data_IF_432962628225
#
_entry.id   IF_432962628225
#
_cell.length_a   1.000
_cell.length_b   1.000
_cell.length_c   1.000
_cell.angle_alpha   90.00
_cell.angle_beta   90.00
_cell.angle_gamma   90.00
#
_symmetry.space_group_name_H-M   'P 1'
#
loop_
_entity.id
_entity.type
_entity.pdbx_description
1 polymer ?
#
# COMPACT_ATOMS: atom_id res chain seq x y z
N UNK A 1 1.87 12.98 67.01
CA UNK A 1 2.31 14.01 65.57
C UNK A 1 3.43 12.73 65.01
N UNK A 2 2.92 11.65 64.01
CA UNK A 2 3.24 10.74 63.77
C UNK A 2 4.21 10.30 62.89
N UNK A 3 4.59 9.08 62.54
CA UNK A 3 5.56 9.05 61.35
C UNK A 3 6.46 9.17 60.54
N UNK A 4 7.85 8.64 61.20
CA UNK A 4 8.81 8.83 60.46
C UNK A 4 8.81 7.69 59.39
N UNK A 5 9.66 7.39 58.80
CA UNK A 5 10.38 5.81 57.75
C UNK A 5 8.95 5.86 56.44
N UNK A 6 8.89 6.00 55.57
CA UNK A 6 8.63 5.22 54.26
C UNK A 6 9.83 5.67 52.93
N UNK A 7 11.07 5.37 53.15
CA UNK A 7 11.72 5.06 51.87
C UNK A 7 11.03 3.88 50.75
N UNK A 8 10.40 4.57 50.29
CA UNK A 8 10.01 4.04 48.69
C UNK A 8 9.73 4.63 47.52
N UNK A 9 11.09 4.32 46.98
CA UNK A 9 11.30 4.33 45.18
C UNK A 9 10.19 5.15 44.59
N UNK A 10 10.60 6.68 44.67
CA UNK A 10 10.12 7.50 43.46
C UNK A 10 10.95 7.15 42.21
N UNK A 11 11.41 5.70 41.50
CA UNK A 11 11.98 5.71 39.87
C UNK A 11 10.77 6.42 39.44
N UNK A 12 11.20 7.87 39.02
CA UNK A 12 9.99 8.22 37.95
C UNK A 12 11.20 7.31 36.49
N UNK A 13 10.36 6.49 36.70
CA UNK A 13 10.30 5.70 34.75
C UNK A 13 10.37 6.84 33.79
N UNK A 14 11.08 8.05 33.37
CA UNK A 14 10.92 8.74 32.55
C UNK A 14 11.37 7.58 31.43
N UNK A 15 10.62 7.03 30.75
CA UNK A 15 10.22 6.61 29.78
C UNK A 15 11.08 7.48 28.42
N UNK A 16 12.16 7.12 28.10
CA UNK A 16 12.41 8.45 26.91
C UNK A 16 11.26 8.02 25.81
N UNK A 17 10.92 9.34 25.73
CA UNK A 17 9.73 9.43 24.41
C UNK A 17 10.74 8.66 23.46
N UNK A 18 10.41 7.44 22.82
CA UNK A 18 11.04 6.79 21.86
C UNK A 18 11.46 7.82 20.63
N UNK A 19 12.76 8.27 20.59
CA UNK A 19 12.84 9.33 19.54
C UNK A 19 12.27 8.89 18.44
N UNK A 20 11.06 9.45 17.69
CA UNK A 20 10.61 9.54 15.85
C UNK A 20 11.73 9.04 14.93
N UNK A 21 11.88 8.49 14.29
CA UNK A 21 13.25 8.25 13.07
C UNK A 21 12.90 9.47 12.86
N UNK A 22 14.34 10.28 12.25
CA UNK A 22 14.75 10.96 11.88
C UNK A 22 15.23 10.82 10.51
N UNK A 23 14.87 11.54 8.93
CA UNK A 23 15.01 12.14 7.36
C UNK A 23 15.34 12.70 7.32
N UNK A 24 16.48 12.93 6.04
CA UNK A 24 16.27 14.36 5.55
C UNK A 24 15.35 14.54 4.88
N UNK A 25 14.46 15.72 4.63
CA UNK A 25 13.64 16.07 3.74
C UNK A 25 14.09 16.83 3.04
N UNK A 26 14.39 16.77 1.01
CA UNK A 26 14.67 17.36 0.33
C UNK A 26 14.02 17.40 -0.54
N UNK A 27 13.57 19.27 -0.85
CA UNK A 27 12.23 19.64 -2.05
C UNK A 27 13.37 19.23 -3.55
N UNK A 28 11.87 18.97 -4.52
CA UNK A 28 13.34 19.45 -5.58
C UNK A 28 13.91 20.81 -6.00
N UNK A 29 13.72 21.72 -5.20
CA UNK A 29 14.60 22.91 -5.09
C UNK A 29 16.03 23.01 -4.47
N UNK A 30 16.50 21.61 -4.20
CA UNK A 30 17.38 20.98 -3.07
C UNK A 30 17.94 21.84 -2.31
N UNK A 31 16.69 22.14 -1.09
CA UNK A 31 17.16 22.25 0.06
C UNK A 31 16.94 21.38 0.48
N UNK A 32 17.12 21.23 1.73
CA UNK A 32 17.80 19.52 2.32
C UNK A 32 17.46 20.13 3.93
N UNK A 33 16.39 19.53 4.75
CA UNK A 33 16.58 19.72 6.03
C UNK A 33 16.35 18.30 6.72
N UNK A 34 16.86 18.15 8.21
CA UNK A 34 16.22 17.16 9.03
C UNK A 34 14.71 17.41 9.32
N UNK A 35 13.90 16.08 9.28
CA UNK A 35 12.76 15.98 9.86
C UNK A 35 12.40 14.86 11.00
N UNK A 36 11.53 15.18 11.92
CA UNK A 36 10.92 13.66 12.32
C UNK A 36 9.72 13.53 12.27
N UNK A 37 10.30 12.11 11.57
CA UNK A 37 9.17 10.92 11.17
C UNK A 37 7.69 11.31 12.05
N UNK A 38 6.53 10.87 11.07
CA UNK A 38 5.96 11.11 12.17
C UNK A 38 4.93 9.55 12.85
N UNK A 39 4.31 9.37 13.63
CA UNK A 39 3.77 7.74 13.95
C UNK A 39 3.36 6.91 12.83
N UNK A 40 3.70 5.57 12.79
CA UNK A 40 4.05 4.88 11.51
C UNK A 40 4.71 5.05 10.48
N UNK A 41 5.70 6.28 10.32
CA UNK A 41 6.56 5.96 8.93
C UNK A 41 8.14 5.59 9.72
N UNK A 42 8.10 4.41 9.41
CA UNK A 42 9.65 3.84 10.20
C UNK A 42 10.38 3.51 8.80
N UNK A 43 10.47 4.36 7.60
CA UNK A 43 11.58 4.44 7.07
C UNK A 43 11.43 6.11 6.33
N UNK A 44 13.36 6.16 6.17
CA UNK A 44 13.31 7.29 4.92
C UNK A 44 13.42 6.36 3.09
N UNK A 45 12.88 7.02 2.77
CA UNK A 45 13.30 7.15 1.01
C UNK A 45 13.91 8.51 0.73
N UNK A 46 14.38 8.20 -0.56
CA UNK A 46 15.11 9.07 -1.42
C UNK A 46 14.70 8.41 -3.17
N UNK A 47 14.01 9.43 -3.67
CA UNK A 47 13.26 9.69 -4.91
C UNK A 47 14.30 9.97 -6.05
N UNK A 48 14.62 9.47 -7.46
CA UNK A 48 15.74 10.01 -7.91
C UNK A 48 15.23 9.97 -9.34
N UNK A 49 14.94 10.98 -10.01
CA UNK A 49 14.40 10.60 -11.66
C UNK A 49 15.69 11.60 -12.14
N UNK A 50 16.07 10.76 -12.87
CA UNK A 50 17.22 11.07 -14.02
C UNK A 50 16.29 10.87 -15.10
N UNK A 51 16.69 11.87 -16.06
CA UNK A 51 16.12 12.34 -17.65
C UNK A 51 16.97 12.91 -18.75
N UNK A 52 17.21 11.68 -19.53
CA UNK A 52 18.39 11.86 -20.42
C UNK A 52 18.02 12.30 -21.88
N UNK A 53 18.31 13.18 -21.82
CA UNK A 53 17.94 14.13 -23.69
C UNK A 53 19.05 14.68 -24.50
N UNK A 54 19.45 13.85 -25.65
CA UNK A 54 20.14 14.61 -26.49
C UNK A 54 21.76 14.65 -26.18
N UNK A 55 21.87 14.20 -24.80
CA UNK A 55 23.44 14.64 -24.10
C UNK A 55 23.37 15.30 -22.82
N UNK A 56 22.26 15.97 -22.69
CA UNK A 56 21.68 16.68 -21.66
C UNK A 56 21.15 16.02 -20.67
N UNK A 57 21.55 15.75 -19.72
CA UNK A 57 21.40 15.00 -18.11
C UNK A 57 20.79 15.87 -17.20
N UNK A 58 19.56 15.60 -16.42
CA UNK A 58 18.21 16.10 -15.85
C UNK A 58 18.25 15.35 -14.45
N UNK A 59 19.21 15.47 -13.39
CA UNK A 59 18.47 14.97 -11.97
C UNK A 59 17.77 15.07 -11.28
N UNK A 60 16.22 14.94 -10.80
CA UNK A 60 16.08 15.77 -9.54
C UNK A 60 15.48 14.82 -8.43
N UNK A 61 16.45 15.36 -7.13
CA UNK A 61 16.32 13.80 -6.29
C UNK A 61 15.32 14.92 -5.06
N UNK A 62 14.07 13.57 -4.46
CA UNK A 62 13.38 14.37 -3.87
C UNK A 62 13.89 13.17 -2.37
N UNK A 63 13.92 13.56 -1.06
CA UNK A 63 14.02 13.28 0.16
C UNK A 63 13.11 13.09 1.01
N UNK A 64 12.75 12.08 1.79
CA UNK A 64 11.46 12.55 3.04
C UNK A 64 11.48 10.90 4.00
N UNK A 65 10.38 11.14 4.74
CA UNK A 65 9.78 9.85 5.55
C UNK A 65 8.85 9.09 4.70
N UNK A 66 8.88 7.84 4.60
CA UNK A 66 7.95 7.00 3.64
C UNK A 66 7.24 5.41 5.48
N UNK A 67 6.47 5.25 4.44
CA UNK A 67 5.67 4.43 5.15
C UNK A 67 5.98 2.59 4.99
N UNK A 68 5.81 2.04 6.15
CA UNK A 68 6.88 0.46 6.07
C UNK A 68 6.02 -0.14 4.60
N UNK A 69 5.24 0.05 3.98
CA UNK A 69 4.80 -0.75 2.78
C UNK A 69 6.01 -0.12 1.79
N UNK A 70 6.61 1.15 1.67
CA UNK A 70 7.38 1.47 0.48
C UNK A 70 8.77 0.45 0.75
N UNK A 71 9.13 0.13 -0.97
CA UNK A 71 10.64 -0.97 -1.06
C UNK A 71 11.23 0.13 -2.18
N UNK A 72 12.37 -1.00 -2.42
CA UNK A 72 13.32 -0.71 -3.20
C UNK A 72 13.16 -0.71 -4.96
N UNK A 73 12.87 0.05 -6.12
CA UNK A 73 12.68 -0.13 -7.35
C UNK A 73 12.98 0.44 -8.02
N UNK A 74 12.79 0.06 -9.03
CA UNK A 74 13.74 1.08 -10.54
C UNK A 74 13.01 0.71 -11.60
N UNK A 75 12.98 1.68 -12.26
CA UNK A 75 12.18 1.93 -13.65
C UNK A 75 12.44 2.68 -14.67
N UNK A 76 12.79 2.18 -15.93
CA UNK A 76 13.54 3.02 -17.03
C UNK A 76 12.70 2.86 -18.10
N UNK A 77 12.46 4.26 -18.77
CA UNK A 77 11.86 3.83 -20.15
C UNK A 77 12.17 5.14 -20.90
N UNK A 78 12.05 4.45 -22.12
CA UNK A 78 11.99 5.69 -23.59
C UNK A 78 10.97 5.93 -24.06
N UNK A 79 10.82 7.44 -24.39
CA UNK A 79 10.25 8.25 -25.05
C UNK A 79 10.81 8.46 -26.23
N UNK A 80 10.17 9.04 -27.19
CA UNK A 80 11.05 9.47 -28.77
C UNK A 80 12.13 10.17 -28.38
N UNK A 81 11.96 11.07 -27.29
CA UNK A 81 13.03 12.00 -27.63
C UNK A 81 14.24 12.43 -25.81
N UNK A 82 13.59 11.25 -25.39
CA UNK A 82 14.52 11.08 -23.95
C UNK A 82 14.20 9.88 -23.20
N UNK A 83 15.44 9.55 -22.52
CA UNK A 83 15.17 8.16 -21.36
C UNK A 83 14.76 8.87 -20.23
N UNK A 84 13.40 8.36 -19.78
CA UNK A 84 13.61 8.64 -17.99
C UNK A 84 13.24 7.44 -17.42
N UNK A 85 14.61 7.65 -16.11
CA UNK A 85 14.79 6.31 -15.12
C UNK A 85 14.10 6.86 -13.68
N UNK A 86 13.43 6.49 -13.14
CA UNK A 86 13.13 6.86 -11.72
C UNK A 86 13.75 5.49 -10.73
N UNK A 87 14.16 6.16 -9.75
CA UNK A 87 14.62 5.09 -9.06
C UNK A 87 14.27 6.05 -7.30
N UNK A 88 13.79 4.58 -6.63
CA UNK A 88 13.09 4.94 -5.54
C UNK A 88 14.01 3.75 -4.28
N UNK A 89 14.63 3.85 -3.19
CA UNK A 89 15.59 3.55 -2.03
C UNK A 89 14.99 4.11 -0.94
N UNK A 90 15.06 2.65 -0.13
CA UNK A 90 14.20 2.82 1.60
C UNK A 90 15.14 2.34 2.69
N UNK A 91 15.32 3.25 3.62
CA UNK A 91 15.83 2.71 4.48
C UNK A 91 15.33 3.26 5.94
N UNK A 92 15.96 2.19 7.12
CA UNK A 92 15.30 2.46 8.51
C UNK A 92 16.08 2.78 9.75
N UNK A 93 17.10 3.72 9.42
CA UNK A 93 17.78 4.42 10.28
C UNK A 93 18.14 5.79 10.25
N UNK A 94 18.41 5.93 11.10
CA UNK A 94 18.19 7.83 11.48
C UNK A 94 19.46 8.54 10.13
N UNK A 95 19.07 9.46 9.80
CA UNK A 95 19.18 9.91 8.21
C UNK A 95 19.91 9.07 7.43
N UNK A 96 19.59 7.86 7.44
CA UNK A 96 19.78 6.78 6.13
C UNK A 96 19.89 7.27 5.13
N UNK A 97 19.09 8.38 4.50
CA UNK A 97 18.96 8.92 3.29
C UNK A 97 19.84 10.20 3.09
N UNK A 98 20.34 10.76 4.04
CA UNK A 98 21.48 11.71 3.96
C UNK A 98 22.75 11.87 2.38
N UNK A 99 22.55 13.08 2.06
CA UNK A 99 23.07 12.54 0.74
C UNK A 99 24.69 12.49 0.88
N UNK A 100 24.71 11.33 0.25
CA UNK A 100 26.44 11.08 0.03
C UNK A 100 27.02 11.82 -0.71
N UNK A 101 27.85 12.49 -0.54
CA UNK A 101 28.99 12.96 -1.69
C UNK A 101 29.76 11.60 -2.72
N UNK A 102 29.26 10.56 -2.65
CA UNK A 102 29.84 9.52 -3.40
C UNK A 102 29.26 9.60 -4.51
N UNK A 103 30.12 9.41 -5.62
CA UNK A 103 30.10 8.89 -7.26
C UNK A 103 29.04 8.03 -7.12
N UNK A 104 27.55 8.70 -8.39
CA UNK A 104 26.50 7.78 -8.39
C UNK A 104 27.32 6.43 -8.72
N UNK A 105 26.69 5.14 -9.29
CA UNK A 105 27.19 3.85 -8.86
C UNK A 105 27.84 3.52 -10.68
N UNK A 106 28.96 3.88 -10.76
CA UNK A 106 29.29 3.56 -12.42
C UNK A 106 28.95 1.89 -12.93
N UNK A 107 27.85 2.17 -13.21
CA UNK A 107 27.76 0.54 -13.73
C UNK A 107 28.34 0.65 -14.88
N UNK A 108 29.56 -0.29 -15.50
CA UNK A 108 30.13 -0.40 -16.42
C UNK A 108 29.35 -1.17 -17.75
N UNK A 109 29.23 -0.37 -19.06
CA UNK A 109 28.91 -0.02 -19.96
C UNK A 109 28.71 -1.98 -20.76
N UNK A 110 27.97 -2.74 -19.89
CA UNK A 110 27.64 -4.25 -20.30
C UNK A 110 26.54 -4.24 -21.08
N UNK A 111 26.15 -4.98 -21.96
CA UNK A 111 25.14 -5.56 -22.82
C UNK A 111 24.45 -5.98 -22.20
N UNK A 112 23.81 -5.51 -20.99
CA UNK A 112 22.37 -6.52 -20.41
C UNK A 112 21.35 -6.97 -20.96
N UNK A 113 20.14 -7.32 -20.26
CA UNK A 113 18.76 -7.76 -21.28
C UNK A 113 18.38 -6.60 -22.36
N UNK A 114 18.07 -6.78 -22.75
CA UNK A 114 17.64 -5.74 -24.13
C UNK A 114 16.05 -5.83 -23.97
N UNK A 115 14.86 -5.02 -23.71
CA UNK A 115 13.43 -4.49 -23.53
C UNK A 115 13.11 -3.94 -24.81
N UNK A 116 11.92 -3.94 -25.34
CA UNK A 116 10.85 -3.36 -25.69
C UNK A 116 10.10 -1.82 -24.91
N UNK A 117 10.79 -0.73 -25.05
CA UNK A 117 10.25 0.44 -24.64
C UNK A 117 9.34 1.81 -25.07
N UNK A 118 8.32 1.98 -24.28
CA UNK A 118 7.24 3.06 -24.71
C UNK A 118 6.62 4.12 -23.84
N UNK A 119 6.12 5.17 -23.91
CA UNK A 119 5.10 5.23 -22.87
C UNK A 119 3.87 5.85 -23.62
N UNK A 120 3.09 6.39 -22.74
CA UNK A 120 1.96 7.22 -23.36
C UNK A 120 1.79 8.93 -23.30
N UNK A 121 2.93 9.25 -22.65
CA UNK A 121 3.04 10.72 -23.09
C UNK A 121 3.52 11.08 -24.46
N UNK A 122 3.77 10.18 -25.28
CA UNK A 122 4.02 10.39 -26.35
C UNK A 122 3.36 9.78 -27.24
N UNK A 123 2.74 8.85 -26.77
CA UNK A 123 1.71 7.80 -27.66
C UNK A 123 2.21 6.88 -27.86
N UNK A 124 3.44 6.18 -27.65
CA UNK A 124 4.37 5.16 -28.71
C UNK A 124 3.64 4.06 -28.33
N UNK A 125 3.05 3.76 -27.14
CA UNK A 125 2.55 2.53 -26.82
C UNK A 125 1.63 2.06 -27.57
N UNK A 126 0.78 3.01 -27.53
CA UNK A 126 -0.87 3.06 -28.26
C UNK A 126 -0.72 2.80 -29.77
N UNK A 127 0.65 3.41 -30.52
CA UNK A 127 1.09 3.50 -31.96
C UNK A 127 1.66 1.88 -32.55
N UNK A 128 2.26 1.28 -30.93
CA UNK A 128 2.95 0.51 -31.18
C UNK A 128 4.18 0.93 -31.96
N UNK A 129 4.63 1.86 -31.47
CA UNK A 129 6.35 2.18 -32.22
C UNK A 129 7.19 1.96 -30.73
N UNK A 130 7.18 0.41 -30.59
CA UNK A 130 8.27 0.09 -29.57
C UNK A 130 9.73 0.52 -29.81
N UNK A 131 10.43 1.44 -28.64
CA UNK A 131 11.60 1.49 -29.13
C UNK A 131 12.58 0.88 -28.26
N UNK A 132 14.03 0.19 -28.85
CA UNK A 132 14.41 -0.80 -28.00
C UNK A 132 15.63 0.15 -27.07
N UNK A 133 15.47 -0.49 -25.83
CA UNK A 133 16.11 -0.07 -24.48
C UNK A 133 17.65 -1.14 -23.62
N UNK A 134 18.21 -1.10 -23.56
CA UNK A 134 19.25 -1.86 -22.75
C UNK A 134 19.28 -1.38 -21.82
N UNK A 135 19.17 -2.45 -20.69
CA UNK A 135 19.31 -2.48 -19.20
C UNK A 135 19.80 -1.88 -18.18
N UNK A 136 20.51 -1.47 -17.53
CA UNK A 136 21.56 -0.87 -17.04
C UNK A 136 22.08 -1.78 -15.87
N UNK A 137 21.17 -2.70 -15.31
CA UNK A 137 21.90 -3.19 -14.04
C UNK A 137 20.90 -4.79 -14.36
N UNK A 138 22.46 -5.87 -13.66
CA UNK A 138 21.94 -6.94 -13.85
C UNK A 138 20.30 -7.67 -13.78
N UNK A 139 20.21 -6.98 -12.57
CA UNK A 139 18.98 -7.51 -11.64
C UNK A 139 17.75 -7.15 -12.29
N UNK A 140 17.60 -6.06 -13.18
CA UNK A 140 16.75 -5.51 -14.18
C UNK A 140 15.92 -6.50 -15.55
N UNK A 141 14.77 -6.34 -14.96
CA UNK A 141 13.88 -7.25 -15.91
C UNK A 141 13.09 -6.43 -16.86
N UNK A 142 12.51 -6.94 -18.15
CA UNK A 142 11.72 -6.07 -18.71
C UNK A 142 10.42 -6.00 -18.27
N UNK A 143 9.88 -4.73 -18.06
CA UNK A 143 8.53 -4.26 -17.73
C UNK A 143 7.23 -3.87 -18.75
N UNK A 144 6.29 -4.27 -18.34
CA UNK A 144 4.99 -3.61 -19.08
C UNK A 144 3.99 -3.18 -17.85
N UNK A 145 3.53 -1.82 -17.81
CA UNK A 145 2.80 -1.58 -16.63
C UNK A 145 2.06 -1.00 -17.41
N UNK A 146 0.63 -0.91 -17.03
CA UNK A 146 -0.40 -0.55 -17.42
C UNK A 146 -1.63 -0.35 -16.10
N UNK A 147 -1.62 1.06 -16.28
CA UNK A 147 -2.39 2.16 -15.25
C UNK A 147 -3.26 2.89 -15.34
N UNK A 148 -4.77 2.50 -15.44
CA UNK A 148 -6.16 2.95 -16.42
C UNK A 148 -7.02 3.62 -15.13
N UNK A 149 -7.65 4.72 -14.97
CA UNK A 149 -8.33 5.37 -13.73
C UNK A 149 -9.73 6.04 -14.19
N UNK A 150 -10.07 5.69 -14.28
CA UNK A 150 -11.88 6.47 -14.56
C UNK A 150 -11.91 7.80 -14.08
N UNK A 151 -11.79 7.69 -12.64
CA UNK A 151 -11.80 8.86 -11.51
C UNK A 151 -10.32 9.61 -12.04
N UNK A 152 -10.89 11.13 -11.86
CA UNK A 152 -9.34 11.94 -11.96
C UNK A 152 -8.58 12.37 -11.00
N UNK A 153 -7.47 11.35 -11.30
CA UNK A 153 -6.80 11.26 -9.70
C UNK A 153 -5.44 11.08 -10.31
N UNK A 154 -4.90 12.38 -10.03
CA UNK A 154 -3.24 11.79 -11.09
C UNK A 154 -3.06 12.57 -12.14
N UNK A 155 -2.95 13.50 -12.52
CA UNK A 155 -3.22 13.96 -14.20
C UNK A 155 -1.97 13.23 -14.73
N UNK A 156 -0.56 12.89 -14.08
CA UNK A 156 0.68 12.82 -14.37
C UNK A 156 1.24 11.12 -14.14
N UNK A 157 0.71 10.33 -13.90
CA UNK A 157 0.98 9.07 -14.12
C UNK A 157 1.34 8.48 -15.56
N UNK A 158 2.12 7.82 -16.18
CA UNK A 158 1.97 7.18 -17.29
C UNK A 158 0.76 6.36 -17.58
N UNK A 159 -0.27 6.40 -18.41
CA UNK A 159 -1.35 5.01 -18.76
C UNK A 159 -0.88 3.76 -19.15
N UNK A 160 0.19 3.88 -19.90
CA UNK A 160 0.98 2.57 -20.58
C UNK A 160 2.48 2.89 -20.55
N UNK A 161 3.27 1.78 -19.92
CA UNK A 161 5.12 2.44 -19.94
C UNK A 161 5.72 1.11 -20.05
N UNK A 162 6.49 0.42 -20.96
CA UNK A 162 7.71 -0.05 -21.23
C UNK A 162 9.13 0.01 -21.61
N UNK A 163 9.42 -1.17 -20.27
CA UNK A 163 11.16 -0.65 -20.58
C UNK A 163 11.70 -1.79 -19.74
N UNK A 164 12.83 -1.04 -19.04
CA UNK A 164 13.61 -1.88 -17.70
C UNK A 164 13.36 -1.67 -16.62
N UNK A 165 13.89 -2.66 -15.23
CA UNK A 165 13.19 -1.77 -13.98
C UNK A 165 13.32 -3.60 -12.54
N UNK A 166 13.11 -2.94 -11.61
CA UNK A 166 12.66 -4.15 -10.83
C UNK A 166 11.33 -3.69 -9.95
N UNK A 167 10.43 -3.74 -10.19
CA UNK A 167 9.44 -3.18 -9.26
C UNK A 167 9.00 -4.65 -7.95
N UNK A 168 8.21 -4.12 -7.26
CA UNK A 168 7.54 -4.91 -6.72
C UNK A 168 6.66 -6.04 -7.18
N UNK A 169 6.67 -7.27 -7.24
CA UNK A 169 5.69 -8.45 -7.83
C UNK A 169 5.93 -8.73 -9.31
N UNK A 170 7.40 -8.85 -9.65
CA UNK A 170 8.43 -9.05 -9.98
C UNK A 170 9.05 -10.40 -9.16
N UNK A 171 8.87 -11.43 -9.62
CA UNK A 171 8.46 -12.37 -11.25
C UNK A 171 7.03 -12.03 -11.32
N UNK A 172 6.25 -11.47 -11.66
CA UNK A 172 4.92 -10.87 -12.01
C UNK A 172 4.13 -12.31 -13.08
N UNK A 173 3.54 -12.38 -13.52
CA UNK A 173 1.99 -10.89 -13.28
C UNK A 173 1.39 -10.77 -11.96
N UNK A 174 1.12 -9.36 -11.39
CA UNK A 174 0.91 -8.74 -10.42
C UNK A 174 -0.59 -7.37 -10.76
N UNK A 175 -1.54 -7.64 -10.39
CA UNK A 175 -2.98 -6.47 -11.24
C UNK A 175 -3.96 -6.84 -9.62
N UNK A 176 -4.49 -5.93 -10.40
CA UNK A 176 -6.16 -5.42 -9.93
C UNK A 176 -6.65 -4.72 -10.76
N UNK A 177 -8.57 -5.05 -10.66
CA UNK A 177 -9.27 -4.09 -11.72
C UNK A 177 -10.54 -4.32 -10.84
N UNK A 178 -11.00 -3.25 -11.23
CA UNK A 178 -12.40 -2.94 -10.94
C UNK A 178 -12.98 -2.19 -11.70
N UNK A 179 -14.57 -1.29 -11.59
CA UNK A 179 -15.18 -0.43 -12.43
C UNK A 179 -14.71 0.43 -12.82
N UNK A 180 -13.47 1.02 -12.39
CA UNK A 180 -12.77 1.86 -12.52
C UNK A 180 -11.54 2.93 -13.16
N UNK A 181 -10.72 1.56 -12.09
CA UNK A 181 -9.55 1.86 -12.28
C UNK A 181 -8.99 0.02 -12.57
N UNK A 182 -8.10 -0.15 -13.20
CA UNK A 182 -7.03 -1.41 -13.86
C UNK A 182 -5.75 -0.81 -13.72
N UNK A 183 -5.16 -1.86 -13.18
CA UNK A 183 -3.92 -1.85 -12.64
C UNK A 183 -2.95 -3.19 -13.09
N UNK A 184 -1.75 -3.37 -13.85
CA UNK A 184 -1.28 -4.55 -14.41
C UNK A 184 0.19 -4.27 -14.51
N UNK A 185 0.55 -5.48 -13.95
CA UNK A 185 2.15 -5.71 -14.01
C UNK A 185 2.83 -6.48 -14.50
N UNK A 186 3.46 -6.94 -15.66
CA UNK A 186 3.98 -8.10 -15.97
C UNK A 186 5.62 -7.56 -16.27
N UNK A 187 6.22 -8.71 -15.63
CA UNK A 187 7.92 -8.92 -15.58
C UNK A 187 8.26 -9.97 -16.32
N UNK A 188 9.53 -9.80 -17.35
CA UNK A 188 9.87 -10.84 -18.02
C UNK A 188 11.50 -10.77 -17.87
N UNK A 189 12.41 -11.75 -18.22
CA UNK A 189 13.70 -11.72 -17.83
C UNK A 189 14.69 -12.40 -19.24
N UNK A 190 13.94 -12.13 -20.57
CA UNK A 190 13.76 -12.71 -21.76
C UNK A 190 14.38 -11.77 -22.69
N UNK A 191 15.07 -11.27 -23.49
CA UNK A 191 15.42 -10.02 -24.92
C UNK A 191 13.85 -10.00 -25.78
N UNK A 192 13.32 -9.03 -25.19
CA UNK A 192 12.27 -8.10 -25.49
C UNK A 192 11.17 -8.71 -25.58
N UNK A 193 11.15 -9.52 -24.61
CA UNK A 193 9.50 -10.43 -24.10
C UNK A 193 8.35 -9.45 -23.52
N UNK A 194 8.55 -8.38 -23.12
CA UNK A 194 7.34 -7.29 -22.56
C UNK A 194 7.19 -6.63 -24.41
N UNK A 195 7.18 -6.68 -25.24
CA UNK A 195 6.41 -6.62 -26.56
C UNK A 195 5.14 -7.46 -27.21
N UNK A 196 4.71 -6.60 -27.84
CA UNK A 196 3.69 -6.65 -28.62
C UNK A 196 2.36 -5.73 -28.27
N UNK A 197 1.23 -6.06 -28.59
CA UNK A 197 0.05 -5.03 -28.72
C UNK A 197 -0.06 -4.56 -27.00
N UNK A 198 -0.45 -3.38 -27.18
CA UNK A 198 -0.60 -2.52 -25.81
C UNK A 198 -2.10 -3.59 -24.66
N UNK A 199 -1.61 -3.49 -23.83
CA UNK A 199 -2.54 -4.92 -22.93
C UNK A 199 -3.72 -3.99 -22.29
N UNK A 200 -4.93 -4.19 -22.44
CA UNK A 200 -5.94 -3.64 -22.30
C UNK A 200 -6.97 -4.62 -21.51
N UNK A 201 -7.81 -4.64 -20.26
CA UNK A 201 -8.96 -5.54 -18.91
C UNK A 201 -9.57 -6.47 -20.14
N UNK A 202 -10.50 -5.49 -21.35
CA UNK A 202 -11.07 -6.25 -22.06
C UNK A 202 -10.65 -7.42 -23.36
N UNK A 203 -8.79 -6.94 -23.43
CA UNK A 203 -8.05 -8.60 -23.63
C UNK A 203 -8.04 -9.73 -23.08
N UNK A 204 -8.19 -9.80 -21.88
CA UNK A 204 -8.00 -10.56 -20.85
C UNK A 204 -9.31 -11.43 -20.67
N UNK A 205 -9.20 -12.35 -20.90
CA UNK A 205 -10.55 -13.61 -20.81
C UNK A 205 -11.05 -13.26 -19.44
N UNK A 206 -12.14 -13.36 -19.24
CA UNK A 206 -13.27 -13.48 -18.07
C UNK A 206 -12.72 -15.03 -17.41
N UNK A 207 -12.65 -14.72 -15.91
CA UNK A 207 -12.04 -16.40 -15.64
C UNK A 207 -13.39 -16.77 -14.57
N UNK A 208 -14.55 -16.55 -14.66
CA UNK A 208 -15.82 -16.86 -14.04
C UNK A 208 -15.98 -16.60 -12.22
N UNK A 209 -14.91 -16.45 -11.63
CA UNK A 209 -14.95 -15.10 -10.77
C UNK A 209 -15.65 -13.92 -10.91
N UNK A 210 -16.61 -13.60 -9.64
CA UNK A 210 -17.82 -12.05 -9.55
C UNK A 210 -17.10 -11.89 -8.61
N UNK A 211 -16.79 -10.33 -8.54
CA UNK A 211 -16.49 -9.47 -7.30
C UNK A 211 -16.82 -8.45 -7.04
N UNK A 212 -17.25 -8.13 -5.84
CA UNK A 212 -18.12 -6.71 -5.57
C UNK A 212 -16.97 -5.84 -5.53
N UNK A 213 -17.23 -4.30 -6.46
CA UNK A 213 -16.42 -3.48 -6.95
C UNK A 213 -16.94 -1.80 -6.73
N UNK A 214 -15.89 -1.18 -5.41
CA UNK A 214 -16.24 0.06 -5.63
C UNK A 214 -15.08 0.91 -5.01
N UNK A 215 -15.28 1.83 -5.15
CA UNK A 215 -13.88 3.07 -4.32
C UNK A 215 -14.38 4.28 -4.15
N UNK A 216 -14.12 4.50 -2.51
CA UNK A 216 -14.68 5.47 -2.10
C UNK A 216 -14.58 5.21 -0.33
N UNK A 217 -15.62 5.98 0.38
CA UNK A 217 -15.85 5.64 1.77
C UNK A 217 -16.90 4.61 1.88
N UNK A 218 -17.48 4.26 3.15
CA UNK A 218 -18.20 3.48 3.27
C UNK A 218 -19.86 3.44 3.30
N UNK A 219 -19.93 5.43 3.22
CA UNK A 219 -21.07 6.04 2.44
C UNK A 219 -21.34 6.67 1.04
N UNK A 220 -20.25 6.88 0.62
CA UNK A 220 -20.48 7.58 -0.84
C UNK A 220 -18.84 6.73 -1.43
N UNK A 221 -19.60 5.95 -2.64
CA UNK A 221 -18.66 5.20 -3.75
C UNK A 221 -18.54 3.74 -3.18
N UNK A 222 -18.47 3.68 -2.16
CA UNK A 222 -18.41 2.07 -1.34
C UNK A 222 -19.76 1.85 -0.18
N UNK A 223 -20.96 2.71 -0.31
CA UNK A 223 -22.14 1.89 0.23
C UNK A 223 -22.83 0.94 0.01
N UNK A 224 -23.48 0.46 0.19
CA UNK A 224 -24.13 -1.10 -0.32
C UNK A 224 -24.97 -1.07 -1.13
N UNK A 225 -25.36 0.44 -1.99
CA UNK A 225 -26.28 0.76 -3.43
C UNK A 225 -25.43 1.12 -4.69
N UNK A 226 -23.87 1.63 -4.05
CA UNK A 226 -23.03 1.60 -5.16
C UNK A 226 -22.00 0.93 -5.18
N UNK A 227 -21.99 -0.32 -4.78
CA UNK A 227 -20.68 -1.21 -4.91
C UNK A 227 -21.45 -2.22 -5.92
N UNK A 228 -20.99 -2.34 -6.95
CA UNK A 228 -21.55 -3.06 -8.34
C UNK A 228 -20.77 -4.68 -8.30
N UNK A 229 -21.49 -5.31 -8.86
CA UNK A 229 -20.81 -6.94 -8.93
C UNK A 229 -20.13 -6.77 -10.72
N UNK A 230 -18.78 -7.00 -9.63
CA UNK A 230 -17.91 -7.44 -11.91
C UNK A 230 -17.44 -8.57 -12.37
N UNK A 231 -17.61 -8.83 -13.29
CA UNK A 231 -16.15 -10.15 -13.37
C UNK A 231 -15.00 -10.56 -13.60
N UNK A 232 -14.54 -10.95 -12.82
CA UNK A 232 -13.20 -10.53 -12.70
C UNK A 232 -12.18 -11.52 -14.35
N UNK A 233 -11.03 -11.14 -14.51
CA UNK A 233 -10.31 -11.09 -15.62
C UNK A 233 -9.05 -11.88 -15.64
N UNK A 234 -8.70 -12.67 -16.52
CA UNK A 234 -7.13 -13.24 -16.55
C UNK A 234 -6.61 -13.40 -15.19
N UNK A 235 -5.45 -13.30 -14.65
CA UNK A 235 -5.01 -13.82 -13.68
C UNK A 235 -5.25 -13.16 -12.43
N UNK A 236 -6.72 -12.32 -12.20
CA UNK A 236 -7.08 -11.62 -11.01
C UNK A 236 -8.04 -12.28 -10.70
N UNK A 237 -7.92 -13.35 -9.66
CA UNK A 237 -8.57 -14.54 -9.34
C UNK A 237 -8.94 -15.06 -7.96
N UNK A 238 -8.89 -13.50 -7.03
CA UNK A 238 -9.01 -13.16 -5.93
C UNK A 238 -10.37 -12.05 -5.55
N UNK A 239 -11.10 -11.91 -5.05
CA UNK A 239 -11.50 -11.57 -4.70
C UNK A 239 -11.27 -10.02 -3.54
N UNK A 240 -10.90 -8.89 -3.68
CA UNK A 240 -9.83 -7.96 -2.96
C UNK A 240 -11.12 -7.06 -2.14
N UNK A 241 -11.00 -6.72 -0.87
CA UNK A 241 -11.34 -5.10 0.03
C UNK A 241 -10.07 -5.12 0.56
N UNK A 242 -9.57 -3.36 0.23
CA UNK A 242 -8.98 -2.75 1.25
C UNK A 242 -9.78 -1.19 1.61
N UNK A 243 -8.68 -1.36 3.03
CA UNK A 243 -9.42 0.01 3.69
C UNK A 243 -8.46 0.81 4.06
N UNK A 244 -7.89 2.39 4.00
CA UNK A 244 -6.49 3.21 4.40
C UNK A 244 -7.24 4.45 4.77
N UNK A 245 -6.25 5.16 4.87
CA UNK A 245 -6.35 6.61 5.07
C UNK A 245 -5.79 7.29 3.49
N UNK A 246 -6.37 8.08 2.73
CA UNK A 246 -5.71 8.77 1.64
C UNK A 246 -5.66 10.04 2.06
N UNK A 247 -4.06 10.24 1.59
CA UNK A 247 -3.67 11.75 1.69
C UNK A 247 -4.30 12.95 1.82
N UNK A 248 -5.28 13.46 1.04
CA UNK A 248 -6.58 14.12 0.56
C UNK A 248 -7.46 14.45 2.24
N UNK A 249 -7.42 13.45 2.88
CA UNK A 249 -8.22 14.04 3.95
C UNK A 249 -9.29 13.25 4.46
N UNK A 250 -9.55 12.20 3.73
CA UNK A 250 -10.86 11.16 3.96
C UNK A 250 -10.10 10.26 5.00
N UNK A 251 -10.37 10.01 6.07
CA UNK A 251 -10.23 8.88 7.48
C UNK A 251 -10.52 7.59 6.72
N UNK A 252 -11.07 7.29 5.89
CA UNK A 252 -11.70 5.73 5.73
C UNK A 252 -12.09 5.74 4.05
N UNK A 253 -10.92 5.22 3.47
CA UNK A 253 -10.92 5.35 1.83
C UNK A 253 -10.75 3.63 1.88
N UNK A 254 -12.08 2.96 0.85
CA UNK A 254 -12.36 1.17 0.86
C UNK A 254 -12.32 1.25 -0.92
N UNK A 255 -11.11 0.28 -1.03
CA UNK A 255 -11.25 -0.08 -2.69
C UNK A 255 -11.62 -2.00 -2.37
N UNK A 256 -12.49 -1.92 -3.27
CA UNK A 256 -13.37 -3.46 -3.90
C UNK A 256 -12.87 -3.60 -5.09
N UNK A 257 -12.50 -5.23 -5.34
CA UNK A 257 -12.11 -5.44 -6.87
C UNK A 257 -11.67 -7.15 -6.72
N UNK A 258 -11.07 -7.07 -8.12
CA UNK A 258 -10.29 -8.16 -8.44
C UNK A 258 -9.10 -8.01 -8.27
N UNK A 259 -8.19 -9.18 -7.80
CA UNK A 259 -6.48 -8.94 -7.86
C UNK A 259 -6.42 -9.95 -7.95
N UNK A 260 -4.78 -10.33 -8.37
CA UNK A 260 -4.12 -11.65 -8.02
C UNK A 260 -3.53 -11.81 -6.48
N UNK A 261 -3.18 -12.81 -6.29
CA UNK A 261 -2.75 -13.34 -5.60
C UNK A 261 -1.75 -12.07 -4.74
N UNK A 262 -0.54 -12.01 -5.96
CA UNK A 262 0.64 -10.92 -5.26
C UNK A 262 0.05 -9.71 -4.52
N UNK A 263 -0.77 -8.89 -5.25
CA UNK A 263 -1.58 -7.79 -5.33
C UNK A 263 -2.13 -7.47 -3.80
N UNK A 264 -2.24 -8.74 -3.16
CA UNK A 264 -3.09 -9.00 -1.49
C UNK A 264 -2.08 -9.07 -0.73
N UNK A 265 -0.60 -8.32 -1.18
CA UNK A 265 0.20 -7.82 0.04
C UNK A 265 0.86 -6.42 0.72
N UNK A 266 -0.61 -5.98 0.14
CA UNK A 266 -0.68 -4.52 0.16
C UNK A 266 0.25 -3.11 -0.48
N UNK A 267 1.57 -3.50 -0.23
CA UNK A 267 2.06 -2.82 -1.07
C UNK A 267 1.83 -2.05 -2.16
N UNK A 268 1.46 -3.13 -3.48
CA UNK A 268 0.30 -2.69 -4.23
C UNK A 268 -0.98 -1.42 -4.48
N UNK A 269 -1.22 -1.86 -3.25
CA UNK A 269 -2.93 -1.40 -2.89
C UNK A 269 -2.51 0.01 -2.39
N UNK A 270 -1.41 0.23 -1.73
CA UNK A 270 -0.83 1.41 -1.12
C UNK A 270 -0.33 2.76 -2.55
N UNK A 271 0.34 2.00 -3.54
CA UNK A 271 0.57 2.65 -4.06
C UNK A 271 -0.38 3.13 -5.21
N UNK A 272 -1.30 1.98 -5.93
CA UNK A 272 -2.07 2.10 -6.98
C UNK A 272 -3.15 3.40 -6.13
N UNK A 273 -3.33 3.42 -4.89
CA UNK A 273 -4.66 4.22 -4.53
C UNK A 273 -4.14 5.60 -3.31
N UNK A 274 -2.51 5.18 -3.30
CA UNK A 274 -2.05 6.73 -2.09
C UNK A 274 -2.62 5.68 -1.05
N UNK A 275 -2.75 5.13 -0.67
CA UNK A 275 -3.56 4.96 1.05
C UNK A 275 -1.98 4.44 1.91
N UNK A 276 -2.74 4.51 3.23
CA UNK A 276 -1.55 4.32 4.04
C UNK A 276 -2.65 4.22 5.56
N UNK A 277 -1.82 3.21 6.30
CA UNK A 277 -2.13 2.40 7.46
C UNK A 277 -3.43 1.34 7.07
N UNK A 278 -2.85 0.58 6.07
CA UNK A 278 -3.66 -0.33 5.03
C UNK A 278 -4.49 -1.77 5.88
N UNK A 279 -5.15 -2.02 5.55
CA UNK A 279 -5.66 -3.34 5.79
C UNK A 279 -6.28 -3.73 4.13
N UNK A 280 -5.84 -4.83 4.07
CA UNK A 280 -6.26 -5.71 2.65
C UNK A 280 -6.62 -6.82 3.56
N UNK A 281 -7.73 -7.58 2.65
CA UNK A 281 -8.32 -8.75 2.67
C UNK A 281 -8.43 -9.17 1.14
N UNK A 282 -8.08 -10.64 1.07
CA UNK A 282 -8.69 -11.06 0.11
C UNK A 282 -9.29 -12.51 -0.10
N UNK A 283 -9.68 -12.81 -0.79
CA UNK A 283 -10.83 -13.96 -0.35
C UNK A 283 -11.08 -14.80 -2.22
N UNK A 284 -10.95 -16.13 -1.48
CA UNK A 284 -11.66 -16.94 -3.05
C UNK A 284 -12.90 -17.66 -3.05
N UNK A 285 -13.65 -17.33 -4.00
CA UNK A 285 -15.25 -17.54 -4.49
C UNK A 285 -16.02 -16.24 -4.59
N UNK A 286 -16.89 -17.11 -4.97
CA UNK A 286 -18.03 -15.72 -5.83
C UNK A 286 -18.46 -14.40 -4.90
N UNK A 287 -17.94 -13.37 -5.01
CA UNK A 287 -19.02 -12.37 -4.01
C UNK A 287 -18.49 -12.60 -2.73
N UNK A 288 -17.39 -13.16 -2.13
CA UNK A 288 -16.97 -13.03 -0.62
C UNK A 288 -16.31 -11.76 -0.26
N UNK A 289 -15.83 -11.09 -1.19
CA UNK A 289 -15.82 -9.48 -0.34
C UNK A 289 -17.18 -8.90 -0.30
N UNK A 290 -18.67 -9.49 -0.42
CA UNK A 290 -19.48 -8.54 -0.15
C UNK A 290 -19.12 -7.81 1.27
N UNK A 291 -19.79 -6.30 0.94
CA UNK A 291 -19.91 -5.86 2.38
C UNK A 291 -20.45 -6.01 3.56
N UNK A 292 -20.14 -6.84 4.56
CA UNK A 292 -20.85 -6.43 5.84
C UNK A 292 -21.82 -5.57 5.99
N UNK A 293 -23.10 -6.13 6.25
CA UNK A 293 -24.04 -5.54 6.54
C UNK A 293 -23.67 -5.43 7.98
N UNK A 294 -23.86 -3.83 8.56
CA UNK A 294 -23.89 -3.13 10.04
C UNK A 294 -24.38 -4.49 10.65
N UNK A 295 -23.80 -5.86 11.47
CA UNK A 295 -24.43 -6.81 12.06
C UNK A 295 -24.47 -5.85 13.16
N UNK A 296 -25.52 -5.50 13.74
CA UNK A 296 -26.50 -4.54 14.62
C UNK A 296 -26.05 -5.79 16.06
N UNK A 297 -25.32 -5.41 17.25
CA UNK A 297 -24.60 -6.15 17.93
C UNK A 297 -25.46 -7.17 17.98
N UNK A 298 -25.07 -8.06 17.96
CA UNK A 298 -26.16 -9.10 18.47
C UNK A 298 -26.30 -9.24 20.21
N UNK A 299 -27.29 -8.58 20.39
CA UNK A 299 -28.26 -8.98 22.14
C UNK A 299 -27.81 -10.46 21.90
N UNK A 300 -27.25 -10.99 22.72
CA UNK A 300 -27.00 -12.36 23.03
C UNK A 300 -28.49 -12.76 23.47
N UNK A 301 -28.95 -13.32 23.45
CA UNK A 301 -30.08 -14.69 23.60
C UNK A 301 -29.47 -15.49 23.93
N UNK A 302 -29.30 -15.27 25.14
CA UNK A 302 -28.33 -17.12 25.41
C UNK A 302 -29.31 -17.93 26.26
N UNK A 303 -29.55 -18.74 25.07
CA UNK A 303 -30.18 -20.18 25.12
C UNK A 303 -29.70 -20.31 26.85
N UNK A 304 -30.91 -20.84 27.90
CA UNK A 304 -30.40 -21.81 28.87
C UNK A 304 -30.73 -22.78 28.73
N UNK A 305 -29.38 -23.08 29.31
CA UNK A 305 -29.36 -24.79 29.81
C UNK A 305 -30.12 -25.43 30.67
N UNK A 306 -30.79 -26.36 30.67
CA UNK A 306 -31.07 -26.81 32.19
C UNK A 306 -30.42 -27.22 33.33
N UNK A 307 -30.63 -27.25 35.01
CA UNK A 307 -29.21 -27.05 35.63
C UNK A 307 -29.27 -28.89 36.03
N UNK A 308 -27.92 -29.21 36.24
CA UNK A 308 -27.26 -30.41 36.43
C UNK A 308 -27.35 -29.90 38.43
N UNK A 309 -28.09 -30.82 38.75
CA UNK A 309 -28.03 -31.27 40.37
C UNK A 309 -26.17 -31.46 41.13
N UNK A 310 -25.83 -30.47 41.46
CA UNK A 310 -24.71 -30.91 43.12
C UNK A 310 -25.03 -30.41 44.12
N UNK A 311 -25.25 -30.89 45.31
CA UNK A 311 -25.60 -30.64 46.44
C UNK A 311 -24.26 -30.81 46.89
N UNK A 312 -24.22 -29.07 47.97
CA UNK A 312 -23.47 -28.63 48.87
C UNK A 312 -23.77 -28.23 49.99
N UNK A 313 -23.88 -28.93 51.03
CA UNK A 313 -24.16 -28.64 52.62
C UNK A 313 -23.04 -27.38 53.14
N UNK A 314 -23.09 -26.43 53.65
CA UNK A 314 -22.59 -25.66 54.55
C UNK A 314 -23.60 -24.88 55.36
N UNK A 315 -23.26 -25.50 56.35
CA UNK A 315 -23.87 -25.17 57.74
C UNK A 315 -24.42 -23.72 58.09
N UNK A 316 -25.33 -23.70 58.75
CA UNK A 316 -25.84 -22.76 59.90
C UNK A 316 -25.21 -22.17 60.68
N UNK A 317 -25.03 -20.45 61.28
CA UNK A 317 -24.59 -20.18 61.86
C UNK A 317 -25.14 -18.89 62.46
N UNK A 318 -25.84 -18.90 63.41
CA UNK A 318 -27.27 -17.72 63.48
C UNK A 318 -26.84 -16.24 64.27
N UNK A 319 -27.19 -15.23 63.96
CA UNK A 319 -27.90 -13.93 64.63
C UNK A 319 -26.74 -13.45 64.73
N UNK A 320 -26.96 -11.84 64.59
CA UNK A 320 -27.44 -11.10 65.71
C UNK A 320 -27.85 -9.69 64.67
N UNK A 321 -29.10 -9.04 64.34
CA UNK A 321 -29.63 -7.58 64.25
C UNK A 321 -29.54 -7.23 65.86
N UNK A 322 -29.14 -5.93 65.71
CA UNK A 322 -29.33 -4.40 66.20
C UNK A 322 -29.44 -3.20 65.55
N UNK A 323 -30.37 -2.96 64.99
CA UNK A 323 -30.64 -1.60 65.84
C UNK A 323 -29.87 -0.43 65.37
N UNK A 324 -30.48 0.73 64.66
CA UNK A 324 -31.81 1.29 64.17
C UNK A 324 -30.90 2.69 63.06
N UNK A 325 -31.76 3.12 62.26
CA UNK A 325 -32.61 4.53 62.47
C UNK A 325 -31.88 5.62 61.17
N UNK A 326 -32.88 5.54 60.23
CA UNK A 326 -32.77 6.73 59.37
C UNK A 326 -32.77 8.16 59.97
N UNK A 327 -31.86 9.16 58.45
CA UNK A 327 -32.05 10.17 58.64
C UNK A 327 -32.09 10.56 56.87
N UNK A 328 -33.29 10.56 55.95
CA UNK A 328 -33.86 11.64 55.22
C UNK A 328 -33.38 12.69 54.98
N UNK A 329 -33.78 13.24 53.65
CA UNK A 329 -33.29 14.59 52.84
C UNK A 329 -33.58 15.73 53.43
N UNK A 330 -32.61 16.78 52.74
CA UNK A 330 -33.29 17.35 51.96
C UNK A 330 -31.91 17.74 51.09
#
# INVERSE_FOLDING_TARGET
MGCPLLLLLLVQICVPASWGLQCMLCKRTGNCKVEECAPGQDFCRTTILHTWEGGEELEVVERGCAHPEKTNRTMSYRTDLQIVTLTEAVCGSNLCNRPSPGRAPFFPRSRYLECASCASSDLSCERGWDRSLQCRNPGEQCLDVVTHRSLEGSPGDERHTRGCGNLPGCPGPTGFHNNHTFHFLRCCNTTKCNGGPVLDLQKLPPNGLQCYSCEGNSTHGCSANETALISCRGPMNQCLEATGTNGLGNPSYTVRGCATPSWCQGLHVAEAFSLTHLNVSCCTGNSCNQPALDVRPRTGGATRPDPAYFSFFVTLLMTARLWGGTLLWT
#
